data_IF_555578838149
#
_entry.id   IF_555578838149
#
_cell.length_a   1.000
_cell.length_b   1.000
_cell.length_c   1.000
_cell.angle_alpha   90.00
_cell.angle_beta   90.00
_cell.angle_gamma   90.00
#
_symmetry.space_group_name_H-M   'P 1'
#
loop_
_entity.id
_entity.type
_entity.pdbx_description
1 polymer ?
#
# COMPACT_ATOMS: atom_id res chain seq x y z
N UNK A 1 6.04 10.31 -9.73
CA UNK A 1 5.17 9.93 -8.87
C UNK A 1 5.42 8.73 -8.42
N UNK A 2 5.31 7.40 -8.82
CA UNK A 2 5.80 6.15 -8.63
C UNK A 2 5.50 5.63 -9.22
N UNK A 3 5.64 4.02 -9.35
CA UNK A 3 5.46 2.66 -9.89
C UNK A 3 4.46 1.58 -9.67
N UNK A 4 4.09 1.33 -10.57
CA UNK A 4 2.93 -0.10 -10.08
C UNK A 4 1.47 1.04 -9.66
N UNK A 5 0.29 0.22 -10.53
CA UNK A 5 -0.99 0.35 -9.50
C UNK A 5 -1.28 -0.37 -8.01
N UNK A 6 -2.07 0.56 -7.47
CA UNK A 6 -2.32 -0.02 -6.01
C UNK A 6 -3.56 -0.29 -6.05
N UNK A 7 -3.95 -1.49 -6.33
CA UNK A 7 -4.89 -2.83 -6.35
C UNK A 7 -4.71 -3.40 -5.88
N UNK A 8 -5.83 -4.40 -5.17
CA UNK A 8 -5.64 -5.36 -4.30
C UNK A 8 -5.57 -5.50 -3.17
N UNK A 9 -4.46 -6.19 -2.57
CA UNK A 9 -3.75 -6.13 -1.23
C UNK A 9 -3.09 -5.43 -1.00
N UNK A 10 -2.51 -4.51 -1.57
CA UNK A 10 -1.93 -3.19 -1.38
C UNK A 10 -2.99 -1.77 -0.92
N UNK A 11 -3.71 -1.88 -1.30
CA UNK A 11 -5.02 -1.10 -1.23
C UNK A 11 -5.36 -1.37 0.06
N UNK A 12 -5.54 -2.55 0.45
CA UNK A 12 -6.24 -3.06 2.08
C UNK A 12 -4.43 -2.96 2.81
N UNK A 13 -3.36 -2.79 2.66
CA UNK A 13 -2.66 -2.23 3.55
C UNK A 13 -2.65 -1.31 3.82
N UNK A 14 -2.75 -0.23 2.32
CA UNK A 14 -2.88 1.16 3.08
C UNK A 14 -3.93 1.78 3.63
N UNK A 15 -4.97 0.83 3.24
CA UNK A 15 -6.21 1.37 4.26
C UNK A 15 -6.20 1.08 5.46
N UNK A 16 -6.03 -0.34 5.75
CA UNK A 16 -6.59 -1.12 7.03
C UNK A 16 -4.80 -0.25 7.98
N UNK A 17 -3.79 -0.51 7.82
CA UNK A 17 -2.69 -0.23 8.57
C UNK A 17 -2.96 0.80 9.59
N UNK A 18 -3.41 2.32 8.85
CA UNK A 18 -3.20 3.20 10.00
C UNK A 18 -4.52 3.15 10.83
N UNK A 19 -5.71 2.39 10.43
CA UNK A 19 -6.96 1.91 11.05
C UNK A 19 -6.44 0.92 12.82
N UNK A 20 -5.10 0.46 12.43
CA UNK A 20 -4.46 -0.44 13.01
C UNK A 20 -4.02 0.58 14.17
N UNK A 21 -2.87 1.03 13.87
CA UNK A 21 -2.18 2.91 14.31
C UNK A 21 -3.23 3.44 15.23
N UNK A 22 -4.32 4.40 14.36
CA UNK A 22 -4.83 5.44 14.71
C UNK A 22 -5.50 4.81 15.92
N UNK A 23 -6.34 3.25 16.61
CA UNK A 23 -6.83 2.53 17.21
C UNK A 23 -6.23 1.80 18.18
N UNK A 24 -4.62 2.25 18.56
CA UNK A 24 -3.99 1.74 19.27
C UNK A 24 -4.04 0.41 19.22
N UNK A 25 -4.32 -0.78 18.06
CA UNK A 25 -4.21 -1.71 18.12
C UNK A 25 -2.14 -2.22 18.05
N UNK A 26 -2.43 -3.10 18.74
CA UNK A 26 -0.66 -4.20 18.14
C UNK A 26 -1.11 -4.98 16.66
N UNK A 27 0.38 -5.02 16.40
CA UNK A 27 -0.27 -6.05 14.77
C UNK A 27 1.16 -7.27 15.36
N UNK A 28 0.68 -8.26 15.68
CA UNK A 28 1.36 -9.60 15.65
C UNK A 28 2.07 -10.05 14.74
N UNK A 29 0.70 -10.11 13.73
CA UNK A 29 1.52 -10.85 12.22
C UNK A 29 0.60 -10.33 11.45
N UNK A 30 0.86 -10.04 9.64
CA UNK A 30 0.38 -10.40 8.66
C UNK A 30 0.54 -11.25 7.75
N UNK A 31 -0.02 -12.16 7.69
CA UNK A 31 0.41 -13.08 6.48
C UNK A 31 -0.45 -12.90 5.23
N UNK A 32 0.33 -12.28 4.22
CA UNK A 32 -0.12 -12.38 2.70
C UNK A 32 0.33 -13.49 1.60
N UNK A 33 -0.88 -13.77 0.99
CA UNK A 33 -0.94 -14.76 -0.42
C UNK A 33 -1.53 -14.45 -1.31
N UNK A 34 -0.54 -14.69 -2.68
CA UNK A 34 -1.84 -14.55 -3.68
C UNK A 34 -1.51 -15.50 -5.09
N UNK A 35 -2.87 -16.28 -5.73
CA UNK A 35 -3.03 -16.75 -6.16
C UNK A 35 -2.71 -16.29 -7.50
N UNK A 36 -1.90 -16.69 -8.58
CA UNK A 36 -2.11 -15.62 -10.05
C UNK A 36 -1.88 -17.29 -11.20
N UNK A 37 -3.23 -16.92 -12.08
CA UNK A 37 -2.80 -17.70 -13.27
C UNK A 37 -2.14 -17.11 -14.33
N UNK A 38 -1.82 -15.63 -14.76
CA UNK A 38 -1.37 -15.21 -15.96
C UNK A 38 0.53 -15.61 -15.74
N UNK A 39 0.50 -14.53 -16.90
CA UNK A 39 2.16 -14.78 -16.90
C UNK A 39 3.00 -14.04 -15.99
N UNK A 40 2.35 -12.35 -15.03
CA UNK A 40 3.12 -11.78 -14.19
C UNK A 40 3.14 -13.42 -13.21
N UNK A 41 1.97 -14.06 -12.70
CA UNK A 41 2.30 -15.22 -11.60
C UNK A 41 3.24 -16.34 -12.10
N UNK A 42 3.31 -16.66 -13.33
CA UNK A 42 4.76 -17.54 -13.62
C UNK A 42 5.83 -16.54 -13.51
N UNK A 43 6.14 -15.61 -13.96
CA UNK A 43 7.40 -14.86 -13.54
C UNK A 43 7.92 -14.95 -12.12
N UNK A 44 6.82 -14.29 -11.55
CA UNK A 44 6.72 -14.31 -10.00
C UNK A 44 7.09 -15.57 -8.80
N UNK A 45 6.50 -16.91 -9.69
CA UNK A 45 6.98 -17.92 -8.83
C UNK A 45 8.49 -18.71 -8.91
N UNK A 46 9.00 -17.50 -9.75
CA UNK A 46 11.06 -17.94 -9.41
C UNK A 46 11.19 -17.02 -8.72
N UNK A 47 11.81 -17.59 -7.50
CA UNK A 47 12.55 -16.46 -6.35
C UNK A 47 12.88 -16.02 -6.75
N UNK A 48 14.04 -15.09 -7.91
CA UNK A 48 15.21 -14.39 -8.04
C UNK A 48 14.20 -13.53 -8.58
N UNK A 49 12.82 -13.63 -8.92
CA UNK A 49 11.69 -12.62 -9.79
C UNK A 49 11.13 -11.73 -8.34
N UNK A 50 10.79 -12.49 -7.60
CA UNK A 50 10.56 -12.49 -6.18
C UNK A 50 10.66 -11.40 -5.56
N UNK A 51 11.81 -11.57 -5.11
CA UNK A 51 12.20 -10.55 -3.81
C UNK A 51 12.15 -9.21 -4.34
N UNK A 52 11.74 -8.64 -5.37
CA UNK A 52 11.74 -7.05 -5.73
C UNK A 52 10.40 -7.17 -5.28
N UNK A 53 9.37 -7.67 -5.70
CA UNK A 53 7.91 -7.33 -5.30
C UNK A 53 7.55 -7.72 -3.59
N UNK A 54 8.67 -8.65 -3.37
CA UNK A 54 8.37 -8.66 -1.21
C UNK A 54 9.08 -7.73 -0.74
N UNK A 55 10.34 -7.33 -1.01
CA UNK A 55 10.68 -5.90 -0.43
C UNK A 55 9.42 -4.84 -0.43
N UNK A 56 9.13 -4.47 -2.02
CA UNK A 56 7.79 -3.52 -2.01
C UNK A 56 6.82 -3.62 -1.14
N UNK A 57 6.19 -5.12 -0.73
CA UNK A 57 4.70 -5.11 -0.30
C UNK A 57 5.21 -5.38 1.56
N UNK A 58 6.27 -5.62 1.74
CA UNK A 58 6.98 -5.36 3.23
C UNK A 58 6.85 -4.25 3.27
N UNK A 59 7.60 -3.44 2.98
CA UNK A 59 8.00 -2.05 3.14
C UNK A 59 6.92 -0.91 3.71
N UNK A 60 5.36 -1.36 3.07
CA UNK A 60 3.74 -0.80 2.45
C UNK A 60 3.45 -0.19 4.75
N UNK A 61 3.84 -1.42 5.27
CA UNK A 61 3.36 -1.52 6.57
C UNK A 61 4.51 -0.67 7.64
N UNK A 62 5.78 -0.83 7.27
CA UNK A 62 6.71 0.03 8.25
C UNK A 62 7.26 1.31 7.78
N UNK A 63 6.43 1.91 7.33
CA UNK A 63 5.74 2.86 6.73
C UNK A 63 4.80 3.82 7.61
N UNK A 64 3.83 2.72 7.41
CA UNK A 64 2.27 3.37 8.43
C UNK A 64 2.62 2.97 10.09
N UNK A 65 2.99 1.66 10.45
CA UNK A 65 2.75 1.30 11.82
C UNK A 65 4.30 1.33 12.28
N UNK A 66 4.90 2.54 12.62
CA UNK A 66 6.37 2.86 13.02
C UNK A 66 6.56 2.18 14.55
N UNK A 67 7.83 0.80 14.29
CA UNK A 67 7.53 0.36 15.18
C UNK A 67 8.74 1.01 16.13
N UNK A 68 9.33 1.87 15.69
CA UNK A 68 10.46 2.59 16.65
C UNK A 68 9.90 3.50 17.68
N UNK A 69 8.14 3.94 17.27
CA UNK A 69 7.90 4.87 17.75
C UNK A 69 6.72 4.37 18.92
N UNK A 70 6.29 3.10 18.43
CA UNK A 70 5.27 2.14 19.43
C UNK A 70 5.68 0.76 19.44
N UNK A 71 6.59 0.36 20.01
CA UNK A 71 7.66 -0.97 20.03
C UNK A 71 6.49 -1.73 20.53
N UNK A 72 6.01 -1.56 21.66
CA UNK A 72 4.84 -2.71 22.55
C UNK A 72 4.07 -2.73 21.64
N UNK A 73 3.21 -2.18 20.54
CA UNK A 73 2.40 -2.38 19.38
C UNK A 73 3.01 -3.54 18.56
N UNK A 74 3.96 -3.10 18.24
CA UNK A 74 4.71 -3.36 16.92
C UNK A 74 6.19 -4.29 16.64
N UNK A 75 6.22 -4.73 18.53
CA UNK A 75 7.69 -4.97 18.41
C UNK A 75 7.99 -6.34 19.20
N UNK A 76 6.75 -7.21 18.42
CA UNK A 76 6.53 -9.04 18.73
C UNK A 76 7.01 -9.65 17.78
N UNK A 77 7.91 -9.38 16.40
CA UNK A 77 8.18 -10.58 15.37
C UNK A 77 9.23 -11.41 16.04
N UNK A 78 9.12 -12.11 15.66
CA UNK A 78 9.93 -13.70 15.59
C UNK A 78 11.63 -13.48 15.13
N UNK A 79 11.91 -12.70 14.61
CA UNK A 79 13.24 -12.21 14.23
C UNK A 79 13.94 -11.18 15.11
N UNK A 80 15.01 -11.28 15.53
CA UNK A 80 15.86 -9.70 15.94
C UNK A 80 15.28 -8.53 15.26
N UNK A 81 15.47 -8.51 13.70
CA UNK A 81 15.42 -7.37 12.55
C UNK A 81 13.84 -6.80 12.60
N UNK A 82 12.74 -7.92 13.08
CA UNK A 82 11.42 -7.20 12.30
C UNK A 82 10.17 -7.47 14.15
N UNK A 83 9.41 -6.40 14.00
CA UNK A 83 8.98 -6.70 15.65
C UNK A 83 7.47 -6.77 15.12
N UNK A 84 7.30 -7.53 14.03
CA UNK A 84 5.78 -8.13 13.91
C UNK A 84 6.09 -9.40 12.40
N UNK A 85 5.56 -10.58 12.54
CA UNK A 85 5.86 -11.11 11.54
C UNK A 85 4.98 -10.98 10.38
N UNK A 86 5.84 -10.61 9.41
CA UNK A 86 5.13 -10.36 8.30
C UNK A 86 5.70 -10.98 7.20
N UNK A 87 5.19 -11.75 6.02
CA UNK A 87 5.49 -12.40 5.04
C UNK A 87 4.32 -12.70 4.32
N UNK A 88 4.69 -12.67 2.63
CA UNK A 88 4.68 -12.37 1.76
C UNK A 88 4.48 -13.37 0.55
N UNK A 89 3.39 -14.29 -0.10
CA UNK A 89 3.75 -15.27 -0.82
C UNK A 89 2.92 -15.37 -2.09
N UNK A 90 3.52 -15.71 -3.34
CA UNK A 90 3.09 -15.66 -4.41
C UNK A 90 2.98 -16.95 -5.34
N UNK A 91 1.65 -17.59 -5.73
CA UNK A 91 1.79 -18.91 -6.30
C UNK A 91 1.38 -18.92 -7.39
N UNK A 92 1.95 -19.55 -8.13
CA UNK A 92 1.68 -19.40 -9.81
C UNK A 92 0.32 -20.86 -9.70
N UNK A 93 -0.84 -20.54 -10.37
CA UNK A 93 -2.13 -21.32 -10.17
C UNK A 93 -2.82 -21.27 -11.54
N UNK A 94 -1.96 -21.97 -12.86
CA UNK A 94 -2.64 -21.58 -14.31
C UNK A 94 -4.54 -21.72 -14.39
N UNK A 95 -5.39 -22.15 -13.44
CA UNK A 95 -6.96 -22.21 -13.86
C UNK A 95 -7.09 -21.17 -13.30
N UNK A 96 -6.33 -20.34 -12.76
CA UNK A 96 -6.94 -18.95 -12.43
C UNK A 96 -6.72 -18.27 -13.29
N UNK A 97 -6.32 -18.49 -14.50
CA UNK A 97 -5.84 -17.89 -15.67
C UNK A 97 -5.96 -16.14 -15.59
N UNK A 98 -6.36 -14.80 -15.65
CA UNK A 98 -6.36 -13.56 -15.62
C UNK A 98 -6.89 -13.15 -14.10
N UNK A 99 -7.33 -14.24 -13.01
CA UNK A 99 -7.72 -13.74 -12.14
C UNK A 99 -6.80 -14.09 -10.68
N UNK A 100 -6.84 -13.13 -10.07
CA UNK A 100 -6.27 -12.75 -8.62
C UNK A 100 -7.09 -13.20 -7.59
N UNK A 101 -6.53 -14.30 -7.05
CA UNK A 101 -6.92 -14.17 -5.81
C UNK A 101 -5.66 -14.09 -4.57
N UNK A 102 -6.74 -13.03 -3.69
CA UNK A 102 -5.57 -12.44 -2.43
C UNK A 102 -5.75 -12.89 -0.79
N UNK A 103 -5.42 -13.20 -0.27
CA UNK A 103 -5.77 -13.40 1.03
C UNK A 103 -5.04 -12.77 2.20
N UNK A 104 -5.36 -12.24 2.68
CA UNK A 104 -4.72 -11.66 4.48
C UNK A 104 -4.64 -12.34 5.28
N UNK A 105 -3.89 -12.61 6.24
CA UNK A 105 -4.85 -13.05 7.24
C UNK A 105 -3.73 -12.26 8.22
N UNK A 106 -4.62 -11.31 9.42
CA UNK A 106 -3.95 -10.43 10.07
C UNK A 106 -4.11 -10.67 11.78
N UNK A 107 -3.25 -10.88 12.39
CA UNK A 107 -3.53 -11.18 13.69
C UNK A 107 -3.32 -9.89 14.75
N UNK A 108 -3.84 -8.71 14.73
CA UNK A 108 -4.07 -7.79 16.19
C UNK A 108 -4.11 -8.13 17.41
N UNK A 109 -3.50 -7.40 18.04
CA UNK A 109 -4.06 -7.27 19.67
C UNK A 109 -4.24 -6.22 20.22
N UNK A 110 -5.73 -6.23 21.48
CA UNK A 110 -6.41 -4.73 22.01
C UNK A 110 -5.95 -4.78 22.95
N UNK A 111 -6.62 -4.17 24.16
CA UNK A 111 -6.91 -4.00 25.12
C UNK A 111 -6.52 -5.45 25.75
N UNK A 112 -5.40 -4.91 27.15
CA UNK A 112 -5.04 -6.44 27.60
C UNK A 112 -4.04 -7.20 27.15
N UNK A 113 -3.82 -7.11 25.65
CA UNK A 113 -3.45 -8.34 24.60
C UNK A 113 -4.30 -8.92 24.08
N UNK A 114 -5.96 -8.38 24.51
CA UNK A 114 -6.43 -9.88 23.72
C UNK A 114 -6.61 -10.02 22.16
N UNK A 115 -6.42 -11.33 22.15
CA UNK A 115 -6.22 -11.43 20.10
C UNK A 115 -7.74 -11.05 19.53
N UNK A 116 -7.38 -10.78 18.29
CA UNK A 116 -8.38 -10.56 17.18
C UNK A 116 -7.72 -10.62 15.99
N UNK A 117 -8.61 -11.74 15.31
CA UNK A 117 -8.04 -11.59 13.68
C UNK A 117 -9.09 -11.06 13.01
N UNK A 118 -8.77 -10.89 11.47
CA UNK A 118 -8.96 -10.17 10.58
C UNK A 118 -8.41 -11.69 9.07
N UNK A 119 -9.15 -11.85 8.53
CA UNK A 119 -9.08 -12.15 7.35
C UNK A 119 -10.17 -11.69 6.13
N UNK A 120 -9.38 -11.59 5.05
CA UNK A 120 -9.63 -10.64 3.84
C UNK A 120 -9.11 -11.63 2.79
N UNK A 121 -10.50 -12.04 1.94
CA UNK A 121 -10.24 -12.63 0.79
C UNK A 121 -10.93 -11.99 -0.60
N UNK A 122 -9.91 -11.72 -1.31
CA UNK A 122 -10.12 -10.59 -2.54
C UNK A 122 -10.03 -11.53 -3.97
N UNK A 123 -10.71 -11.67 -4.06
CA UNK A 123 -10.56 -12.15 -5.97
C UNK A 123 -10.75 -10.54 -6.91
N UNK A 124 -10.12 -10.78 -7.93
CA UNK A 124 -10.19 -9.44 -9.03
C UNK A 124 -9.09 -10.16 -9.79
N UNK A 125 -9.68 -9.19 -11.01
CA UNK A 125 -8.63 -8.92 -12.20
C UNK A 125 -7.61 -7.80 -12.24
N UNK A 126 -6.76 -7.78 -12.24
CA UNK A 126 -5.85 -6.60 -12.19
C UNK A 126 -5.75 -5.78 -13.06
N UNK A 127 -5.65 -6.65 -14.51
CA UNK A 127 -5.70 -5.61 -15.69
C UNK A 127 -7.45 -4.80 -15.62
N UNK A 128 -8.51 -5.07 -15.50
CA UNK A 128 -9.85 -4.51 -15.24
C UNK A 128 -9.86 -3.54 -14.22
N UNK A 129 -9.21 -3.49 -13.19
CA UNK A 129 -8.76 -2.85 -11.80
C UNK A 129 -7.67 -1.26 -12.61
N UNK A 130 -6.84 -2.08 -13.08
CA UNK A 130 -5.93 -0.75 -13.51
C UNK A 130 -6.17 0.40 -14.77
N UNK A 131 -6.99 -0.42 -15.55
CA UNK A 131 -7.94 0.50 -16.83
C UNK A 131 -8.33 1.80 -15.84
N UNK A 132 -9.54 2.05 -15.24
CA UNK A 132 -9.69 3.45 -14.80
C UNK A 132 -8.53 4.17 -13.96
N UNK A 133 -7.35 3.86 -13.24
CA UNK A 133 -6.84 3.90 -12.65
C UNK A 133 -5.85 4.72 -13.55
N UNK A 134 -5.60 4.01 -14.97
CA UNK A 134 -4.78 5.07 -15.89
C UNK A 134 -5.04 5.80 -16.39
N UNK A 135 -6.35 6.51 -16.56
CA UNK A 135 -7.90 7.04 -16.56
C UNK A 135 -7.15 8.04 -15.75
N UNK A 136 -7.66 8.14 -14.82
CA UNK A 136 -7.46 9.02 -13.78
C UNK A 136 -6.22 9.64 -13.78
N UNK A 137 -5.12 8.86 -13.86
CA UNK A 137 -3.62 9.21 -14.08
C UNK A 137 -3.42 10.28 -15.31
N UNK A 138 -3.75 10.19 -16.32
CA UNK A 138 -3.65 10.77 -17.58
C UNK A 138 -4.40 11.97 -17.44
N UNK A 139 -5.64 12.21 -16.88
CA UNK A 139 -6.47 13.57 -16.69
C UNK A 139 -5.71 13.92 -15.39
N UNK A 140 -5.50 13.42 -14.29
CA UNK A 140 -4.69 14.20 -13.30
C UNK A 140 -3.72 14.96 -13.18
N UNK A 141 -2.64 14.40 -14.59
CA UNK A 141 -1.35 14.61 -15.24
C UNK A 141 -1.67 15.82 -16.26
N UNK A 142 -2.77 15.72 -17.47
CA UNK A 142 -2.83 17.05 -18.28
C UNK A 142 -3.63 18.10 -17.31
N UNK A 143 -4.33 18.13 -16.01
CA UNK A 143 -4.38 19.05 -15.14
C UNK A 143 -3.42 19.19 -14.77
N UNK A 144 -2.47 18.95 -14.18
CA UNK A 144 -1.37 19.80 -13.38
C UNK A 144 -0.37 20.26 -14.52
N UNK A 145 -0.30 19.68 -15.87
CA UNK A 145 0.44 20.56 -16.91
C UNK A 145 -0.28 21.44 -17.42
N UNK A 146 -1.55 21.86 -17.38
CA UNK A 146 -2.54 23.19 -17.65
C UNK A 146 -2.11 24.00 -16.60
N UNK A 147 -2.49 23.34 -15.16
CA UNK A 147 -2.00 24.33 -14.04
C UNK A 147 -0.71 25.01 -13.76
N UNK A 148 0.52 24.27 -14.51
CA UNK A 148 1.98 24.60 -14.44
C UNK A 148 2.49 23.92 -13.76
N UNK A 149 2.17 23.17 -13.03
CA UNK A 149 3.03 22.09 -12.47
C UNK A 149 3.66 21.21 -13.45
N UNK A 150 4.81 20.91 -12.87
CA UNK A 150 5.98 20.34 -13.32
C UNK A 150 6.67 19.27 -12.49
N UNK A 151 7.81 18.56 -13.05
CA UNK A 151 8.24 17.38 -12.06
C UNK A 151 7.39 16.37 -11.33
N UNK A 152 7.97 15.99 -10.58
CA UNK A 152 7.26 14.94 -9.53
C UNK A 152 6.12 15.18 -9.02
N UNK A 153 4.96 14.39 -9.36
CA UNK A 153 3.03 14.90 -8.55
C UNK A 153 3.49 13.81 -7.51
N UNK A 154 3.44 14.55 -6.15
CA UNK A 154 3.54 13.62 -5.30
C UNK A 154 2.04 13.51 -5.07
N UNK A 155 0.96 13.83 -4.93
CA UNK A 155 -0.76 13.55 -5.39
C UNK A 155 -1.33 12.59 -5.99
N UNK A 156 -0.50 12.40 -6.94
CA UNK A 156 -0.46 10.91 -7.70
C UNK A 156 0.01 9.75 -6.85
N UNK A 157 0.66 9.87 -6.20
CA UNK A 157 1.03 8.82 -4.60
C UNK A 157 -0.40 7.53 -4.32
N UNK A 158 -1.01 8.52 -4.35
CA UNK A 158 -2.46 7.36 -4.14
C UNK A 158 -3.09 6.68 -5.12
N UNK A 159 -2.40 6.74 -6.17
CA UNK A 159 -2.97 5.52 -7.43
C UNK A 159 -1.70 4.82 -7.76
N UNK A 160 -0.57 4.71 -6.89
CA UNK A 160 0.69 3.97 -6.90
C UNK A 160 1.41 3.02 -6.01
N UNK A 161 1.58 2.18 -5.97
CA UNK A 161 2.41 1.23 -4.72
C UNK A 161 3.43 1.68 -4.00
N UNK A 162 4.45 1.88 -4.89
CA UNK A 162 5.66 2.64 -4.35
C UNK A 162 5.59 4.49 -4.78
N UNK A 163 5.37 5.33 -4.15
CA UNK A 163 5.47 6.20 -4.10
C UNK A 163 6.41 7.30 -4.33
N UNK A 164 6.64 8.23 -5.23
CA UNK A 164 7.80 8.73 -5.04
C UNK A 164 7.81 9.73 -3.87
N UNK A 165 9.12 9.82 -3.69
CA UNK A 165 9.61 10.79 -2.73
C UNK A 165 10.80 11.82 -2.75
N UNK A 166 11.01 12.75 -1.82
CA UNK A 166 12.75 13.54 -2.72
C UNK A 166 13.44 13.23 -1.78
N UNK A 167 14.31 12.11 -1.90
CA UNK A 167 15.26 11.47 -0.91
C UNK A 167 15.94 12.30 -0.67
N UNK A 168 16.97 13.33 -1.27
CA UNK A 168 17.26 14.24 -1.29
C UNK A 168 17.48 15.24 -0.03
N UNK A 169 15.94 15.66 0.04
CA UNK A 169 15.33 15.91 1.17
C UNK A 169 15.15 15.21 2.61
N UNK A 170 15.24 13.96 2.22
CA UNK A 170 15.18 13.24 3.95
C UNK A 170 13.88 12.39 4.05
N UNK A 171 12.81 12.59 2.74
CA UNK A 171 11.44 12.49 2.94
C UNK A 171 11.13 11.00 3.00
N UNK A 172 10.29 10.41 3.45
CA UNK A 172 9.33 9.22 3.38
C UNK A 172 8.58 9.58 2.69
N UNK A 173 8.29 8.08 1.84
CA UNK A 173 7.69 7.71 1.18
C UNK A 173 6.16 7.55 2.13
N UNK A 174 4.99 8.67 1.79
CA UNK A 174 3.95 8.74 2.52
C UNK A 174 2.75 6.87 1.41
N UNK A 175 2.79 6.34 2.72
CA UNK A 175 1.98 4.83 2.34
C UNK A 175 0.85 4.88 2.70
N UNK A 176 0.27 6.16 4.00
CA UNK A 176 -1.35 6.34 4.27
C UNK A 176 -2.40 6.30 3.38
N UNK A 177 -3.29 5.81 3.21
CA UNK A 177 -3.89 6.10 2.21
C UNK A 177 -4.95 7.35 2.68
N UNK A 178 -5.03 7.16 3.67
CA UNK A 178 -6.33 8.91 3.90
C UNK A 178 -5.07 10.01 4.10
N UNK A 179 -4.15 9.93 4.17
CA UNK A 179 -3.07 10.98 3.65
C UNK A 179 -2.88 10.92 2.44
N UNK A 180 -2.64 10.05 1.38
CA UNK A 180 -2.65 9.95 0.18
C UNK A 180 -3.79 10.58 -0.34
N UNK A 181 -5.24 10.42 0.27
CA UNK A 181 -6.34 10.76 -0.43
C UNK A 181 -6.58 12.30 -0.11
N UNK A 182 -5.98 12.62 0.93
CA UNK A 182 -5.93 14.69 1.48
C UNK A 182 -4.93 14.77 0.57
N UNK A 183 -4.15 14.69 0.19
CA UNK A 183 -3.07 14.93 -0.55
C UNK A 183 -3.15 15.21 -1.90
N UNK A 184 -4.19 14.82 -2.42
CA UNK A 184 -4.72 14.38 -3.90
C UNK A 184 -6.21 15.33 -3.71
N UNK A 185 -7.15 15.68 -2.86
CA UNK A 185 -8.32 16.46 -2.64
C UNK A 185 -7.34 17.45 -2.95
N UNK A 186 -6.83 18.19 -1.77
CA UNK A 186 -5.80 19.37 -1.82
C UNK A 186 -5.12 19.78 -2.90
N UNK A 187 -4.78 19.14 -3.86
CA UNK A 187 -3.75 19.38 -4.85
C UNK A 187 -4.74 19.74 -5.91
N UNK A 188 -5.68 18.75 -6.31
CA UNK A 188 -7.17 19.48 -7.07
C UNK A 188 -7.63 20.56 -6.85
N UNK A 189 -7.75 20.88 -5.71
CA UNK A 189 -8.65 22.19 -4.84
C UNK A 189 -7.67 22.94 -5.61
N UNK A 190 -6.26 23.04 -5.17
CA UNK A 190 -5.10 24.35 -5.65
C UNK A 190 -5.10 24.58 -7.21
N UNK A 191 -5.27 23.34 -7.89
CA UNK A 191 -5.29 23.64 -9.16
C UNK A 191 -6.86 24.20 -10.12
N UNK A 192 -7.57 24.18 -9.25
CA UNK A 192 -9.15 24.74 -9.51
C UNK A 192 -9.31 26.23 -8.89
N UNK A 193 -7.90 26.58 -8.38
CA UNK A 193 -8.32 28.11 -7.56
C UNK A 193 -8.55 27.79 -6.17
N UNK A 194 -8.86 26.93 -5.75
CA UNK A 194 -9.98 26.98 -4.37
C UNK A 194 -8.22 26.55 -3.30
N UNK A 195 -8.29 27.02 -1.73
CA UNK A 195 -7.65 26.75 -1.21
C UNK A 195 -7.81 25.17 -0.10
N UNK A 196 -6.54 25.07 -0.40
CA UNK A 196 -6.40 23.66 0.24
C UNK A 196 -7.34 23.49 1.96
N UNK A 197 -7.65 22.40 2.22
CA UNK A 197 -8.11 21.80 3.29
C UNK A 197 -7.31 21.94 4.17
N UNK A 198 -7.66 22.49 5.89
CA UNK A 198 -6.24 22.07 6.89
C UNK A 198 -6.02 20.62 6.76
N UNK A 199 -4.71 19.99 6.95
CA UNK A 199 -4.08 18.93 7.36
C UNK A 199 -4.94 18.64 8.61
N UNK A 200 -6.29 17.67 8.72
CA UNK A 200 -6.35 17.49 10.48
C UNK A 200 -5.18 16.24 10.86
N UNK A 201 -4.63 16.81 11.46
CA UNK A 201 -3.05 16.04 11.89
C UNK A 201 -3.22 14.87 12.94
#
# INVERSE_FOLDING_TARGET
SGKDFKTGQTLVKSGFAPIIGTRCLGLSGWFSTNILGNRDGLVLDEPANFHTKEVSKLSTLETILKPDVQPDLYGHGNDEDTQYYHKVRINYYPPRNDNKEGWDNIDIFGWMGYPMQVKINFLCRDSILAAPLLLDLCLLSDLAARAGRYGTQRFLSFFLKSPMHDYTKGEEAVNNLYQQYTMLKNAIREMGGYEADEEID
#
